data_IF_209175765520
#
_entry.id   IF_209175765520
#
_cell.length_a   1.000
_cell.length_b   1.000
_cell.length_c   1.000
_cell.angle_alpha   90.00
_cell.angle_beta   90.00
_cell.angle_gamma   90.00
#
_symmetry.space_group_name_H-M   'P 1'
#
loop_
_entity.id
_entity.type
_entity.pdbx_description
1 polymer ?
#
# COMPACT_ATOMS: atom_id res chain seq x y z
N UNK A 1 -14.53 6.47 -4.07
CA UNK A 1 -13.29 6.01 -3.82
C UNK A 1 -12.16 6.40 -3.11
N UNK A 2 -11.66 7.46 -2.85
CA UNK A 2 -10.54 8.89 -1.98
C UNK A 2 -11.29 8.69 -0.53
N UNK A 3 -12.61 8.79 0.10
CA UNK A 3 -13.04 8.96 1.36
C UNK A 3 -12.54 7.58 1.86
N UNK A 4 -13.13 6.04 1.75
CA UNK A 4 -12.23 4.91 1.91
C UNK A 4 -10.86 4.72 1.97
N UNK A 5 -10.21 4.65 1.00
CA UNK A 5 -8.75 4.69 0.87
C UNK A 5 -7.87 5.69 2.11
N UNK A 6 -8.68 6.81 2.36
CA UNK A 6 -7.65 7.55 3.07
C UNK A 6 -8.45 7.22 4.43
N UNK A 7 -9.60 6.65 4.82
CA UNK A 7 -9.90 5.87 6.00
C UNK A 7 -9.12 4.94 6.51
N UNK A 8 -8.66 3.78 5.36
CA UNK A 8 -8.00 2.56 5.82
C UNK A 8 -6.41 3.30 5.52
N UNK A 9 -6.05 4.02 5.20
CA UNK A 9 -4.40 4.52 5.23
C UNK A 9 -4.42 5.46 6.20
N UNK A 10 -5.33 6.03 7.04
CA UNK A 10 -4.96 6.73 7.81
C UNK A 10 -5.26 5.90 9.46
N UNK A 11 -5.76 4.52 9.09
CA UNK A 11 -5.89 3.34 10.27
C UNK A 11 -4.56 3.00 10.27
N UNK A 12 -4.20 2.53 9.27
CA UNK A 12 -2.62 1.78 9.14
C UNK A 12 -1.76 2.75 9.40
N UNK A 13 -1.85 3.61 9.17
CA UNK A 13 -0.95 4.99 9.45
C UNK A 13 -1.17 5.01 10.91
N UNK A 14 -2.11 5.22 11.75
CA UNK A 14 -1.60 5.29 13.13
C UNK A 14 -1.67 3.77 13.54
N UNK A 15 -1.77 2.68 13.17
CA UNK A 15 -0.85 1.42 13.22
C UNK A 15 0.63 1.65 13.34
N UNK A 16 1.42 2.15 12.45
CA UNK A 16 2.42 2.42 11.95
C UNK A 16 3.51 3.35 13.22
N UNK A 17 2.73 4.07 13.13
CA UNK A 17 3.05 5.36 14.05
C UNK A 17 3.06 5.12 15.63
N UNK A 18 2.03 4.43 15.75
CA UNK A 18 2.21 3.65 17.29
C UNK A 18 3.20 2.33 17.42
N UNK A 19 3.72 1.95 16.35
CA UNK A 19 4.24 0.56 16.25
C UNK A 19 5.68 1.07 17.02
N UNK A 20 6.01 2.17 16.04
CA UNK A 20 7.37 3.24 15.94
C UNK A 20 7.74 3.81 17.49
N UNK A 21 6.38 3.93 18.00
CA UNK A 21 6.67 4.72 19.38
C UNK A 21 7.25 3.93 20.24
N UNK A 22 6.94 1.95 19.91
CA UNK A 22 7.18 1.02 21.49
C UNK A 22 8.43 0.52 21.29
N UNK A 23 8.62 0.80 22.55
CA UNK A 23 10.71 0.72 23.26
C UNK A 23 11.43 -0.64 22.32
N UNK A 24 10.54 -1.82 21.99
CA UNK A 24 11.43 -3.26 21.29
C UNK A 24 11.87 -2.39 19.75
N UNK A 25 11.04 -1.71 19.29
CA UNK A 25 11.42 -1.46 17.85
C UNK A 25 12.67 0.10 17.75
N UNK A 26 12.46 0.80 19.19
CA UNK A 26 14.04 2.06 19.13
C UNK A 26 15.18 0.37 19.22
N UNK A 27 14.70 -0.52 20.17
CA UNK A 27 15.91 -1.09 20.49
C UNK A 27 16.37 -2.13 19.36
N UNK A 28 15.75 -2.58 18.20
CA UNK A 28 15.77 -3.64 17.45
C UNK A 28 16.29 -2.76 15.58
N UNK A 29 16.25 -0.53 16.31
CA UNK A 29 16.82 0.14 15.32
C UNK A 29 18.06 0.62 16.00
N UNK A 30 19.08 0.35 17.34
CA UNK A 30 19.88 0.50 18.02
C UNK A 30 20.55 -1.01 17.46
N UNK A 31 20.02 -1.99 17.94
CA UNK A 31 20.59 -2.69 17.20
C UNK A 31 21.32 -3.37 15.90
N UNK A 32 20.43 -2.86 15.10
CA UNK A 32 20.52 -2.90 13.47
C UNK A 32 21.89 -1.15 13.32
N UNK A 33 21.75 -0.17 14.23
CA UNK A 33 22.60 0.50 14.07
C UNK A 33 23.83 0.06 14.97
N UNK A 34 24.12 -1.55 15.34
CA UNK A 34 25.43 -1.30 16.29
C UNK A 34 25.89 -2.55 15.75
N UNK A 35 25.37 -3.07 14.08
CA UNK A 35 26.19 -3.83 12.99
C UNK A 35 27.40 -3.00 12.52
N UNK A 36 27.05 -1.99 12.50
CA UNK A 36 28.08 -0.93 11.76
C UNK A 36 29.18 -0.76 13.12
N UNK A 37 30.70 -0.81 11.90
CA UNK A 37 31.39 -0.78 12.90
C UNK A 37 31.30 0.54 13.65
N UNK A 38 32.54 0.67 14.93
CA UNK A 38 32.58 2.09 15.59
C UNK A 38 33.11 3.10 14.80
N UNK A 39 32.66 4.19 15.03
CA UNK A 39 33.43 5.63 14.21
C UNK A 39 32.08 5.94 13.23
N UNK A 40 33.15 6.71 12.46
CA UNK A 40 32.36 7.66 11.11
C UNK A 40 30.80 6.87 10.46
N UNK A 41 30.89 5.71 10.52
CA UNK A 41 30.02 4.80 9.34
C UNK A 41 28.65 4.67 9.99
N UNK A 42 28.88 4.48 12.00
CA UNK A 42 27.66 4.26 12.16
C UNK A 42 27.23 5.74 12.80
N UNK A 43 27.90 6.79 12.86
CA UNK A 43 27.15 7.56 13.19
C UNK A 43 26.33 8.37 11.56
N UNK A 44 26.79 8.20 10.61
CA UNK A 44 26.26 8.00 9.42
C UNK A 44 25.51 7.45 8.99
N UNK A 45 24.80 6.33 9.61
CA UNK A 45 24.07 5.54 9.58
C UNK A 45 23.10 5.66 10.40
N UNK A 46 22.96 6.40 11.98
CA UNK A 46 22.42 7.00 12.52
C UNK A 46 21.42 8.27 12.19
N UNK A 47 22.62 9.48 11.45
CA UNK A 47 21.49 10.27 10.98
C UNK A 47 20.90 9.86 9.61
N UNK A 48 21.66 9.18 8.96
CA UNK A 48 20.58 8.56 7.99
C UNK A 48 18.98 8.32 8.21
N UNK A 49 19.12 7.16 9.31
CA UNK A 49 17.85 6.60 9.60
C UNK A 49 16.71 8.01 10.60
N UNK A 50 17.17 8.31 10.86
CA UNK A 50 16.56 10.26 11.48
C UNK A 50 15.80 10.50 10.05
N UNK A 51 16.70 10.67 9.02
CA UNK A 51 16.03 11.51 8.11
C UNK A 51 15.44 10.43 7.29
N UNK A 52 15.48 9.29 7.30
CA UNK A 52 14.32 8.54 6.74
C UNK A 52 13.07 8.23 7.82
N UNK A 53 13.19 8.31 9.18
CA UNK A 53 11.98 8.43 9.76
C UNK A 53 11.47 10.17 9.47
N UNK A 54 11.85 10.83 9.22
CA UNK A 54 11.44 12.43 9.30
C UNK A 54 10.72 12.66 7.52
N UNK A 55 11.39 11.58 6.83
CA UNK A 55 10.29 11.72 5.60
C UNK A 55 9.43 10.74 5.12
N UNK A 56 9.70 9.42 6.25
CA UNK A 56 8.62 8.59 6.35
C UNK A 56 7.22 9.56 7.31
N UNK A 57 7.39 9.87 8.05
CA UNK A 57 6.70 10.80 8.29
C UNK A 57 5.54 11.97 7.94
N UNK A 58 6.03 12.08 7.05
CA UNK A 58 5.77 13.44 5.57
C UNK A 58 5.30 12.80 4.72
N UNK A 59 5.76 11.70 4.30
CA UNK A 59 5.20 11.20 2.92
C UNK A 59 4.23 10.12 3.02
N UNK A 60 4.24 9.58 4.41
CA UNK A 60 3.91 8.24 4.67
C UNK A 60 2.21 7.93 4.30
N UNK A 61 1.67 8.78 4.88
CA UNK A 61 0.25 8.74 4.71
C UNK A 61 -0.03 9.54 2.88
N UNK A 62 0.12 10.17 2.72
CA UNK A 62 -0.44 10.29 1.41
C UNK A 62 0.08 8.71 0.12
N UNK A 63 1.49 8.30 0.47
CA UNK A 63 1.78 7.15 -0.10
C UNK A 63 0.82 5.52 0.15
N UNK A 64 0.50 5.67 1.00
CA UNK A 64 -0.20 5.17 1.82
C UNK A 64 -1.87 5.32 1.00
N UNK A 65 -2.14 5.96 1.04
CA UNK A 65 -3.62 6.54 0.30
C UNK A 65 -3.32 6.57 -1.03
N UNK A 66 -2.32 6.72 -1.83
CA UNK A 66 -2.19 5.82 -3.32
C UNK A 66 -2.26 4.84 -3.75
N UNK A 67 -1.34 4.02 -2.53
CA UNK A 67 -1.45 2.41 -2.56
C UNK A 67 -3.03 1.85 -2.74
N UNK A 68 -3.47 2.40 -1.24
CA UNK A 68 -5.25 1.70 -0.91
C UNK A 68 -6.06 2.61 -2.20
N UNK A 69 -5.39 3.42 -3.10
CA UNK A 69 -6.92 3.54 -4.32
C UNK A 69 -6.36 2.78 -5.59
N UNK A 70 -5.14 2.44 -5.72
CA UNK A 70 -4.75 1.50 -6.99
C UNK A 70 -5.15 0.16 -6.09
N UNK A 71 -5.28 -0.10 -4.93
CA UNK A 71 -5.38 -1.72 -4.68
C UNK A 71 -7.07 -1.86 -4.88
N UNK A 72 -8.08 -0.30 -4.39
CA UNK A 72 -8.99 -0.61 -4.58
C UNK A 72 -9.68 -0.51 -6.32
N UNK A 73 -8.66 0.08 -6.94
CA UNK A 73 -9.05 0.52 -8.75
C UNK A 73 -9.28 -1.18 -8.86
N UNK A 74 -7.58 -2.13 -8.81
CA UNK A 74 -7.22 -3.54 -9.21
C UNK A 74 -8.73 -4.71 -8.76
N UNK A 75 -9.09 -3.94 -7.28
CA UNK A 75 -10.26 -4.97 -6.88
C UNK A 75 -11.75 -4.91 -7.73
N UNK A 76 -11.76 -3.64 -7.89
CA UNK A 76 -13.07 -3.49 -8.74
C UNK A 76 -12.85 -3.75 -10.32
N UNK A 77 -11.95 -3.60 -11.01
CA UNK A 77 -11.72 -4.50 -12.56
C UNK A 77 -11.67 -5.84 -11.69
N UNK A 78 -10.98 -6.33 -11.07
CA UNK A 78 -11.18 -8.03 -11.15
C UNK A 78 -12.25 -8.26 -10.58
N UNK A 79 -13.67 -7.66 -9.77
CA UNK A 79 -14.50 -8.30 -9.58
C UNK A 79 -15.60 -7.90 -10.42
N UNK A 80 -15.42 -6.70 -11.55
CA UNK A 80 -16.11 -6.23 -12.61
C UNK A 80 -15.93 -7.07 -13.47
N UNK A 81 -14.64 -7.75 -13.79
CA UNK A 81 -14.71 -8.58 -14.95
C UNK A 81 -15.14 -10.19 -14.62
N UNK A 82 -15.45 -10.45 -13.63
CA UNK A 82 -15.77 -11.43 -12.65
C UNK A 82 -17.08 -11.19 -13.03
N UNK A 83 -18.09 -10.46 -12.45
CA UNK A 83 -19.67 -10.19 -12.81
C UNK A 83 -19.54 -10.54 -14.07
N UNK A 84 -19.13 -9.53 -15.08
CA UNK A 84 -19.75 -9.56 -16.51
C UNK A 84 -19.61 -11.28 -17.08
N UNK A 85 -18.68 -11.88 -16.18
CA UNK A 85 -18.34 -13.48 -16.99
C UNK A 85 -19.40 -14.17 -16.36
N UNK A 86 -19.59 -13.87 -15.20
CA UNK A 86 -20.70 -14.81 -14.39
C UNK A 86 -22.07 -14.26 -15.26
N UNK A 87 -22.48 -13.31 -15.63
CA UNK A 87 -24.03 -12.77 -16.81
C UNK A 87 -23.63 -13.28 -17.84
N UNK A 88 -22.45 -13.22 -18.32
CA UNK A 88 -22.46 -14.09 -19.60
C UNK A 88 -22.43 -15.75 -19.36
N UNK A 89 -22.00 -16.25 -18.88
CA UNK A 89 -21.92 -17.57 -18.40
C UNK A 89 -23.87 -17.96 -17.68
N UNK A 90 -24.46 -17.26 -17.52
CA UNK A 90 -25.88 -17.23 -16.94
C UNK A 90 -26.28 -17.06 -17.60
N UNK A 91 -26.00 -16.35 -19.22
CA UNK A 91 -26.87 -16.33 -20.41
C UNK A 91 -27.51 -14.74 -20.53
N UNK A 92 -27.80 -14.39 -19.28
CA UNK A 92 -28.25 -13.49 -18.72
C UNK A 92 -27.66 -11.91 -19.89
N UNK A 93 -26.22 -12.19 -19.96
CA UNK A 93 -25.72 -11.46 -20.75
C UNK A 93 -25.19 -12.17 -22.61
N UNK A 94 -26.63 -12.56 -23.07
CA UNK A 94 -26.28 -12.90 -24.38
C UNK A 94 -25.18 -12.06 -25.39
N UNK A 95 -24.47 -12.42 -25.40
CA UNK A 95 -23.33 -11.63 -26.72
C UNK A 95 -24.31 -11.42 -27.68
N UNK A 96 -24.35 -10.23 -28.23
CA UNK A 96 -25.67 -9.78 -29.11
C UNK A 96 -24.92 -10.67 -30.35
N UNK A 97 -25.24 -11.75 -31.37
CA UNK A 97 -24.07 -12.09 -31.85
C UNK A 97 -24.62 -11.74 -33.50
N UNK A 98 -24.33 -10.47 -33.47
CA UNK A 98 -24.23 -9.19 -34.48
C UNK A 98 -22.70 -9.22 -34.91
N UNK A 99 -21.55 -9.66 -34.71
CA UNK A 99 -20.29 -9.52 -35.19
C UNK A 99 -19.97 -10.48 -35.79
N UNK A 100 -21.26 -11.93 -36.60
CA UNK A 100 -20.54 -13.37 -37.18
C UNK A 100 -21.62 -13.33 -38.85
N UNK A 101 -22.22 -12.30 -38.86
CA UNK A 101 -22.80 -12.35 -40.63
C UNK A 101 -22.67 -11.70 -41.04
N UNK A 102 -21.73 -10.86 -41.93
CA UNK A 102 -21.06 -10.27 -42.63
C UNK A 102 -20.21 -10.62 -43.80
N UNK A 103 -20.19 -11.68 -44.23
CA UNK A 103 -19.40 -12.84 -45.21
C UNK A 103 -20.60 -13.24 -46.41
#
# INVERSE_FOLDING_TARGET
MSAFARFLARISWKGMLWLMRRPWMKSLQRASTNLFPPGQKRERAKLSMVRQNKFARKVGLPILTVAYNLLLASVILTTSYFVVLNLYESGALSATDSMKQSN
#
